data_IF_878321919554
#
_entry.id   IF_878321919554
#
_cell.length_a   1.000
_cell.length_b   1.000
_cell.length_c   1.000
_cell.angle_alpha   90.00
_cell.angle_beta   90.00
_cell.angle_gamma   90.00
#
_symmetry.space_group_name_H-M   'P 1'
#
loop_
_entity.id
_entity.type
_entity.pdbx_description
1 polymer ?
#
# COMPACT_ATOMS: atom_id res chain seq x y z
N UNK A 1 -15.56 -9.94 -0.26
CA UNK A 1 -15.30 -8.38 0.55
C UNK A 1 -15.93 -7.36 -0.13
N UNK A 2 -17.23 -7.04 0.77
CA UNK A 2 -17.07 -5.41 0.64
C UNK A 2 -16.66 -4.59 0.98
N UNK A 3 -16.56 -3.14 1.37
CA UNK A 3 -15.71 -2.51 1.55
C UNK A 3 -15.52 -1.89 3.45
N UNK A 4 -16.78 -2.83 3.91
CA UNK A 4 -17.17 -2.77 5.42
C UNK A 4 -16.35 -4.06 5.78
N UNK A 5 -16.34 -5.28 5.43
CA UNK A 5 -15.71 -5.93 5.93
C UNK A 5 -14.02 -5.67 5.41
N UNK A 6 -14.17 -5.30 4.33
CA UNK A 6 -12.31 -4.52 3.94
C UNK A 6 -11.79 -3.75 5.04
N UNK A 7 -12.83 -2.74 5.30
CA UNK A 7 -12.27 -2.12 6.38
C UNK A 7 -12.36 -2.42 7.95
N UNK A 8 -13.07 -3.73 8.39
CA UNK A 8 -12.21 -4.64 9.27
C UNK A 8 -11.34 -5.25 9.71
N UNK A 9 -11.29 -5.66 8.26
CA UNK A 9 -9.93 -6.25 8.14
C UNK A 9 -8.41 -6.03 8.31
N UNK A 10 -8.73 -4.70 7.81
CA UNK A 10 -7.57 -3.75 7.77
C UNK A 10 -7.32 -2.96 8.98
N UNK A 11 -8.37 -3.11 10.09
CA UNK A 11 -8.42 -2.36 11.62
C UNK A 11 -8.28 -3.58 12.90
N UNK A 12 -8.29 -4.58 12.07
CA UNK A 12 -8.33 -5.55 13.43
C UNK A 12 -6.52 -5.25 13.87
N UNK A 13 -7.15 -5.27 15.49
CA UNK A 13 -6.03 -5.27 16.54
C UNK A 13 -5.39 -6.38 17.64
N UNK A 14 -6.72 -7.08 17.57
CA UNK A 14 -6.55 -8.33 18.65
C UNK A 14 -6.33 -9.42 17.89
N UNK A 15 -5.91 -10.64 18.21
CA UNK A 15 -5.68 -11.88 18.41
C UNK A 15 -4.51 -11.64 16.86
N UNK A 16 -3.58 -10.81 17.02
CA UNK A 16 -2.58 -10.55 16.01
C UNK A 16 -1.10 -11.18 16.71
N UNK A 17 -0.30 -12.79 16.28
CA UNK A 17 0.38 -13.14 16.89
C UNK A 17 1.79 -11.78 16.63
N UNK A 18 1.73 -11.13 15.50
CA UNK A 18 2.63 -10.48 14.87
C UNK A 18 1.94 -9.12 15.14
N UNK A 19 1.54 -8.86 15.47
CA UNK A 19 1.08 -7.31 16.04
C UNK A 19 0.74 -6.21 15.22
N UNK A 20 1.27 -5.44 15.34
CA UNK A 20 1.55 -4.28 13.91
C UNK A 20 2.03 -4.75 12.72
N UNK A 21 2.87 -5.76 12.41
CA UNK A 21 3.10 -6.67 11.46
C UNK A 21 2.42 -7.46 10.70
N UNK A 22 0.96 -7.97 11.28
CA UNK A 22 0.13 -8.73 10.68
C UNK A 22 -1.10 -7.40 10.26
N UNK A 23 -0.81 -6.62 10.75
CA UNK A 23 -1.28 -5.24 10.46
C UNK A 23 -1.62 -4.78 9.01
N UNK A 24 -0.20 -4.49 8.80
CA UNK A 24 0.65 -4.50 7.58
C UNK A 24 0.35 -5.27 6.77
N UNK A 25 0.42 -6.72 6.77
CA UNK A 25 0.32 -8.04 6.24
C UNK A 25 -1.53 -7.88 5.52
N UNK A 26 -2.25 -7.42 6.43
CA UNK A 26 -3.37 -7.27 5.91
C UNK A 26 -4.11 -6.02 4.78
N UNK A 27 -2.85 -5.07 5.27
CA UNK A 27 -3.13 -4.09 4.41
C UNK A 27 -2.37 -4.32 3.04
N UNK A 28 -1.15 -4.47 3.28
CA UNK A 28 -0.88 -4.76 1.91
C UNK A 28 -1.72 -6.00 0.94
N UNK A 29 -2.58 -6.78 1.63
CA UNK A 29 -3.55 -7.84 1.10
C UNK A 29 -4.44 -6.86 0.22
N UNK A 30 -4.99 -6.00 1.05
CA UNK A 30 -6.19 -5.12 0.57
C UNK A 30 -5.62 -4.47 -0.74
N UNK A 31 -4.49 -4.02 -0.51
CA UNK A 31 -3.76 -3.37 -2.02
C UNK A 31 -3.63 -3.73 -2.99
N UNK A 32 -3.40 -5.20 -2.80
CA UNK A 32 -3.35 -6.40 -3.45
C UNK A 32 -4.49 -6.58 -4.36
N UNK A 33 -5.55 -6.65 -3.48
CA UNK A 33 -6.95 -7.15 -4.01
C UNK A 33 -7.76 -5.73 -4.72
N UNK A 34 -7.83 -4.09 -4.42
CA UNK A 34 -7.79 -3.21 -4.93
C UNK A 34 -7.12 -2.79 -6.15
N UNK A 35 -6.06 -3.32 -6.44
CA UNK A 35 -5.15 -3.07 -7.55
C UNK A 35 -5.83 -4.32 -8.57
N UNK A 36 -6.56 -5.50 -8.01
CA UNK A 36 -6.96 -6.66 -8.92
C UNK A 36 -7.71 -6.07 -9.43
N UNK A 37 -8.92 -5.36 -8.73
CA UNK A 37 -10.02 -4.67 -9.00
C UNK A 37 -9.81 -4.02 -10.03
N UNK A 38 -9.04 -3.23 -9.91
CA UNK A 38 -8.78 -2.01 -10.65
C UNK A 38 -8.35 -2.13 -12.26
N UNK A 39 -7.56 -3.02 -11.70
CA UNK A 39 -7.24 -4.39 -13.16
C UNK A 39 -8.05 -5.20 -14.15
N UNK A 40 -8.81 -5.30 -13.57
CA UNK A 40 -10.31 -6.32 -13.72
C UNK A 40 -10.99 -4.90 -14.60
N UNK A 41 -10.42 -3.76 -14.76
CA UNK A 41 -11.58 -2.65 -14.78
C UNK A 41 -12.92 -2.09 -13.89
N UNK A 42 -13.10 -2.53 -13.07
CA UNK A 42 -13.99 -2.27 -11.65
C UNK A 42 -15.17 -1.14 -12.62
N UNK A 43 -15.67 -1.91 -13.50
CA UNK A 43 -16.96 -1.59 -14.36
C UNK A 43 -16.75 -1.17 -15.68
N UNK A 44 -15.47 -1.36 -16.71
CA UNK A 44 -15.59 -0.49 -17.69
C UNK A 44 -15.15 0.65 -17.72
N UNK A 45 -15.29 1.11 -18.88
CA UNK A 45 -13.97 2.58 -18.94
C UNK A 45 -14.77 3.67 -18.02
N UNK A 46 -16.31 3.73 -17.90
CA UNK A 46 -17.18 4.73 -16.86
C UNK A 46 -16.52 4.20 -15.11
N UNK A 47 -16.28 2.80 -15.05
CA UNK A 47 -16.01 2.60 -13.77
C UNK A 47 -14.52 3.42 -13.31
N UNK A 48 -13.80 3.27 -13.61
CA UNK A 48 -12.33 3.95 -13.39
C UNK A 48 -12.61 5.55 -13.30
N UNK A 49 -13.74 5.88 -14.10
CA UNK A 49 -14.19 7.53 -13.49
C UNK A 49 -14.96 7.45 -11.96
N UNK A 50 -15.93 6.99 -11.55
CA UNK A 50 -16.51 6.62 -10.77
C UNK A 50 -15.20 5.92 -9.54
N UNK A 51 -14.39 5.28 -9.98
CA UNK A 51 -13.24 4.84 -8.67
C UNK A 51 -12.43 6.50 -8.40
N UNK A 52 -12.08 6.93 -9.51
CA UNK A 52 -11.27 8.41 -9.12
C UNK A 52 -12.27 9.06 -8.54
N UNK A 53 -13.06 9.70 -8.97
CA UNK A 53 -14.20 10.57 -8.22
C UNK A 53 -14.80 10.05 -6.63
N UNK A 54 -14.51 8.88 -6.27
CA UNK A 54 -14.70 8.54 -5.32
C UNK A 54 -13.98 8.21 -4.14
N UNK A 55 -12.54 8.01 -4.44
CA UNK A 55 -11.16 8.32 -4.21
C UNK A 55 -10.76 10.10 -3.96
N UNK A 56 -10.77 10.96 -4.98
CA UNK A 56 -10.78 12.34 -4.92
C UNK A 56 -11.72 13.10 -3.82
N UNK A 57 -12.76 12.49 -3.28
CA UNK A 57 -13.65 13.21 -2.44
C UNK A 57 -13.56 12.14 -0.84
N UNK A 58 -12.96 11.16 -0.66
CA UNK A 58 -12.47 10.92 0.34
C UNK A 58 -11.10 10.61 0.87
N UNK A 59 -9.86 11.18 -0.17
CA UNK A 59 -8.76 11.29 0.65
C UNK A 59 -8.39 12.39 0.26
N UNK A 60 -7.59 13.05 1.65
CA UNK A 60 -6.76 14.18 1.13
C UNK A 60 -5.77 13.98 0.34
N UNK A 61 -5.13 14.41 -0.55
CA UNK A 61 -4.02 15.03 -1.24
C UNK A 61 -3.34 16.20 -1.27
N UNK A 62 -2.12 16.65 -1.76
CA UNK A 62 -1.56 17.69 -1.74
C UNK A 62 -2.05 18.55 -2.67
N UNK A 63 -1.77 19.67 -2.79
CA UNK A 63 -1.75 20.86 -3.91
C UNK A 63 -1.35 20.45 -4.73
N UNK A 64 -0.36 19.64 -5.30
CA UNK A 64 0.44 19.45 -5.77
C UNK A 64 -0.20 18.32 -7.19
N UNK A 65 -0.89 17.23 -6.27
CA UNK A 65 -1.48 16.24 -7.10
C UNK A 65 -2.99 16.60 -7.30
N UNK A 66 -2.61 17.66 -8.79
CA UNK A 66 -4.12 17.83 -9.23
C UNK A 66 -5.28 16.29 -10.29
N UNK A 67 -6.38 16.60 -10.67
CA UNK A 67 -6.96 15.39 -10.91
C UNK A 67 -6.65 14.92 -12.53
N UNK A 68 -5.61 15.72 -13.45
CA UNK A 68 -4.93 14.99 -14.59
C UNK A 68 -3.28 14.56 -13.99
N UNK A 69 -2.93 14.85 -12.75
CA UNK A 69 -1.95 14.10 -12.13
C UNK A 69 -2.48 12.50 -11.30
N UNK A 70 -3.72 12.46 -10.59
CA UNK A 70 -3.73 11.32 -10.34
C UNK A 70 -4.60 10.20 -11.43
N UNK A 71 -5.37 10.97 -12.69
CA UNK A 71 -5.70 10.50 -13.50
C UNK A 71 -4.97 9.34 -14.69
N UNK A 72 -3.77 10.15 -14.44
CA UNK A 72 -1.95 9.51 -14.68
C UNK A 72 -1.90 8.70 -14.08
N UNK A 73 -1.88 8.70 -13.29
CA UNK A 73 -1.49 7.78 -11.90
C UNK A 73 -2.26 6.55 -12.21
N UNK A 74 -3.50 6.82 -11.73
CA UNK A 74 -4.47 5.40 -11.85
C UNK A 74 -4.38 4.74 -13.28
N UNK A 75 -4.39 5.51 -14.32
CA UNK A 75 -3.88 4.94 -15.28
C UNK A 75 -3.03 4.19 -15.88
N UNK A 76 -1.51 4.49 -15.04
CA UNK A 76 -0.26 3.75 -15.22
C UNK A 76 -0.62 2.87 -14.07
N UNK A 77 -0.50 2.92 -13.22
CA UNK A 77 -1.06 1.82 -12.37
C UNK A 77 -1.26 0.78 -12.44
N UNK A 78 -2.68 0.60 -13.40
CA UNK A 78 -3.41 -0.15 -13.84
C UNK A 78 -3.37 -1.06 -14.93
N UNK A 79 -1.68 -0.31 -15.42
CA UNK A 79 -1.15 -0.96 -16.85
C UNK A 79 0.29 -1.91 -16.50
N UNK A 80 1.10 -0.83 -15.76
CA UNK A 80 2.38 -0.69 -15.14
C UNK A 80 2.51 -1.96 -13.97
N UNK A 81 1.84 -1.89 -13.10
CA UNK A 81 1.90 -3.03 -11.36
C UNK A 81 0.88 -4.14 -11.93
N UNK A 82 1.23 -4.99 -11.00
CA UNK A 82 0.80 -6.22 -10.82
C UNK A 82 0.46 -6.47 -9.72
N UNK A 83 -0.83 -7.47 -9.08
CA UNK A 83 -1.49 -7.11 -8.41
C UNK A 83 -0.23 -8.67 -7.23
N UNK A 84 0.51 -9.23 -8.23
CA UNK A 84 1.39 -10.35 -7.89
C UNK A 84 2.78 -9.50 -7.24
N UNK A 85 2.64 -8.00 -7.61
CA UNK A 85 3.96 -7.10 -7.15
C UNK A 85 4.24 -7.65 -5.94
N UNK A 86 5.71 -7.43 -5.46
CA UNK A 86 6.21 -7.36 -4.38
C UNK A 86 5.71 -6.39 -2.98
N UNK A 87 5.09 -6.48 -2.08
CA UNK A 87 4.61 -5.43 -0.81
C UNK A 87 5.80 -5.61 -0.15
N UNK A 88 6.48 -4.74 0.41
CA UNK A 88 7.24 -4.85 1.64
C UNK A 88 7.59 -4.02 2.54
N UNK A 89 7.50 -4.76 4.13
CA UNK A 89 7.82 -3.69 5.00
C UNK A 89 8.68 -3.61 5.29
N UNK A 90 9.22 -2.32 5.78
CA UNK A 90 10.49 -1.58 6.17
C UNK A 90 11.07 -2.99 7.30
N UNK A 91 12.12 -3.12 6.77
CA UNK A 91 12.58 -4.55 8.16
C UNK A 91 12.79 -3.94 9.61
N UNK A 92 12.56 -5.18 9.90
CA UNK A 92 12.43 -5.03 11.84
C UNK A 92 13.50 -5.74 11.87
N UNK A 93 14.27 -5.40 13.62
CA UNK A 93 15.10 -6.34 14.19
C UNK A 93 14.29 -6.71 15.21
N UNK A 94 12.69 -6.18 15.57
CA UNK A 94 12.21 -6.72 16.36
C UNK A 94 11.55 -5.38 16.99
N UNK A 95 10.58 -6.07 18.31
CA UNK A 95 9.83 -4.95 19.06
C UNK A 95 10.19 -4.68 20.16
N UNK A 96 9.98 -3.96 21.15
CA UNK A 96 10.43 -3.05 22.60
C UNK A 96 9.68 -2.28 23.20
N UNK A 97 10.22 -2.21 24.37
CA UNK A 97 9.30 -1.16 24.76
C UNK A 97 10.84 0.50 24.92
N UNK A 98 10.20 1.45 25.07
CA UNK A 98 10.77 2.58 24.88
C UNK A 98 10.65 3.68 25.76
N UNK A 99 10.79 4.51 26.58
CA UNK A 99 9.73 5.04 27.29
C UNK A 99 8.56 4.82 27.85
N UNK A 100 8.28 3.98 28.17
CA UNK A 100 6.94 3.08 28.70
C UNK A 100 6.19 2.83 27.24
N UNK A 101 6.41 3.08 25.99
CA UNK A 101 5.55 2.77 24.73
C UNK A 101 6.06 1.49 24.15
N UNK A 102 5.30 0.59 23.48
CA UNK A 102 5.94 0.05 22.31
C UNK A 102 6.60 0.87 21.41
N UNK A 103 7.59 0.07 20.99
CA UNK A 103 8.45 0.28 19.95
C UNK A 103 8.93 -0.23 19.23
N UNK A 104 9.05 -0.22 17.61
CA UNK A 104 9.79 -0.71 16.82
C UNK A 104 10.94 -0.79 16.27
N UNK A 105 12.07 -1.78 16.33
CA UNK A 105 13.26 -1.18 16.32
C UNK A 105 13.45 -1.78 14.16
N UNK A 106 13.49 -0.56 13.78
CA UNK A 106 14.87 -0.85 12.27
C UNK A 106 15.80 -1.53 12.26
N UNK A 107 15.94 -2.52 11.24
CA UNK A 107 17.27 -2.63 10.54
C UNK A 107 17.41 -2.07 9.57
N UNK A 108 18.09 -0.62 10.42
CA UNK A 108 18.43 0.42 9.19
C UNK A 108 19.71 -0.01 8.14
N UNK A 109 20.62 -0.77 8.37
CA UNK A 109 21.72 -1.26 7.51
C UNK A 109 20.38 -2.32 6.40
N UNK A 110 19.63 -3.01 6.34
CA UNK A 110 19.20 -3.89 5.10
C UNK A 110 18.03 -3.29 4.45
N UNK A 111 17.54 -1.79 4.61
CA UNK A 111 17.17 -1.29 3.37
C UNK A 111 17.70 0.10 2.73
N UNK A 112 19.35 -0.21 2.94
CA UNK A 112 20.19 0.57 2.04
C UNK A 112 19.68 0.50 0.66
N UNK A 113 19.99 -1.02 0.08
CA UNK A 113 19.91 -0.97 -1.50
C UNK A 113 18.67 -0.74 -1.73
N UNK A 114 17.23 -1.22 -1.21
CA UNK A 114 16.22 -0.86 -1.76
C UNK A 114 15.80 0.54 -2.03
N UNK A 115 16.28 1.28 -0.61
CA UNK A 115 16.35 2.72 -0.59
C UNK A 115 17.34 3.70 -2.06
N UNK A 116 18.25 3.27 -1.83
CA UNK A 116 19.33 3.61 -2.99
C UNK A 116 18.39 3.45 -4.72
N UNK A 117 17.93 1.91 -4.95
CA UNK A 117 17.68 2.10 -5.82
C UNK A 117 15.81 2.74 -6.22
N UNK A 118 15.20 2.87 -5.28
CA UNK A 118 14.55 3.42 -5.67
C UNK A 118 14.69 5.53 -5.44
N UNK A 119 15.87 5.77 -5.38
CA UNK A 119 16.50 7.11 -5.20
C UNK A 119 17.14 7.05 -6.54
N UNK A 120 17.27 5.84 -6.90
CA UNK A 120 18.03 6.11 -8.65
C UNK A 120 16.96 6.03 -9.97
N UNK A 121 15.43 5.46 -9.18
CA UNK A 121 14.83 5.01 -9.98
C UNK A 121 14.75 3.77 -10.98
N UNK A 122 15.34 2.74 -10.20
CA UNK A 122 16.05 1.44 -10.63
C UNK A 122 15.79 0.25 -9.98
N UNK A 123 15.16 -0.86 -10.64
CA UNK A 123 14.53 -1.95 -10.03
C UNK A 123 15.67 -2.61 -9.33
N UNK A 124 15.29 -3.11 -8.17
CA UNK A 124 16.23 -4.01 -7.16
C UNK A 124 15.34 -5.50 -7.85
N UNK A 125 17.09 -5.90 -8.96
CA UNK A 125 16.60 -7.67 -9.29
C UNK A 125 16.52 -8.76 -7.96
N UNK A 126 15.70 -9.15 -7.93
CA UNK A 126 15.36 -10.43 -7.14
C UNK A 126 16.08 -11.17 -6.81
N UNK A 127 17.16 -11.46 -5.94
CA UNK A 127 17.32 -12.83 -5.51
C UNK A 127 16.35 -13.79 -5.36
#
# INVERSE_FOLDING_TARGET
MDGEAALAHARQRQGLPGGDLDRIRHQQLIRRELLAKLRAGAGGPLGLKGVLDAVTGSVSVNEAMSDAVLRRLLWRGTRELRPADTYRAAPVKGTGTGAGQSVVHLDLPRPAAPARALREDRAVLPR
#
